data_IF_401481379111
#
_entry.id   IF_401481379111
#
_cell.length_a   1.000
_cell.length_b   1.000
_cell.length_c   1.000
_cell.angle_alpha   90.00
_cell.angle_beta   90.00
_cell.angle_gamma   90.00
#
_symmetry.space_group_name_H-M   'P 1'
#
loop_
_entity.id
_entity.type
_entity.pdbx_description
1 polymer ?
#
# COMPACT_ATOMS: atom_id res chain seq x y z
N UNK A 1 15.80 33.42 -5.48
CA UNK A 1 14.25 33.07 -4.61
C UNK A 1 13.35 33.74 -4.92
N UNK A 2 12.25 33.29 -4.94
CA UNK A 2 11.19 34.37 -5.04
C UNK A 2 10.59 34.94 -3.68
N UNK A 3 10.53 36.28 -3.57
CA UNK A 3 10.31 36.77 -1.90
C UNK A 3 8.55 36.47 -2.46
N UNK A 4 7.45 35.99 -1.15
CA UNK A 4 6.42 36.16 -1.37
C UNK A 4 6.23 37.52 -1.03
N UNK A 5 4.74 37.56 -1.60
CA UNK A 5 4.36 38.90 -1.27
C UNK A 5 4.06 39.45 -0.25
N UNK A 6 3.76 40.50 0.42
CA UNK A 6 3.69 40.48 2.15
C UNK A 6 2.31 40.19 2.66
N UNK A 7 1.65 40.15 1.51
CA UNK A 7 0.09 39.49 1.74
C UNK A 7 0.44 37.49 2.11
N UNK A 8 0.91 37.47 1.46
CA UNK A 8 1.08 35.73 1.35
C UNK A 8 1.91 35.15 2.24
N UNK A 9 3.32 35.94 2.81
CA UNK A 9 3.82 35.76 4.09
C UNK A 9 2.97 36.15 5.66
N UNK A 10 2.06 37.47 5.61
CA UNK A 10 1.13 36.97 6.38
C UNK A 10 0.55 36.03 6.97
N UNK A 11 -0.49 35.71 5.33
CA UNK A 11 -1.23 34.39 5.51
C UNK A 11 -0.46 33.09 6.21
N UNK A 12 0.98 32.71 5.71
CA UNK A 12 1.58 32.25 5.74
C UNK A 12 2.10 31.91 7.74
N UNK A 13 2.21 33.07 8.13
CA UNK A 13 2.70 33.34 9.58
C UNK A 13 1.59 33.32 10.24
N UNK A 14 0.44 33.66 9.67
CA UNK A 14 -1.18 33.21 10.85
C UNK A 14 -1.07 31.64 10.60
N UNK A 15 -0.92 31.34 9.87
CA UNK A 15 -1.47 29.34 9.79
C UNK A 15 -0.23 28.94 10.27
N UNK A 16 0.86 29.16 10.63
CA UNK A 16 2.01 28.33 11.35
C UNK A 16 1.94 28.86 12.53
N UNK A 17 1.72 30.12 13.38
CA UNK A 17 0.98 30.14 14.36
C UNK A 17 -0.06 29.51 15.13
N UNK A 18 -1.02 29.60 14.26
CA UNK A 18 -1.90 28.39 14.70
C UNK A 18 -1.73 26.76 14.93
N UNK A 19 -1.15 26.20 15.84
CA UNK A 19 -0.87 25.26 16.74
C UNK A 19 -1.40 24.06 15.73
N UNK A 20 -2.87 23.78 15.65
CA UNK A 20 -3.82 22.96 15.44
C UNK A 20 -3.35 22.21 14.19
N UNK A 21 -3.76 23.43 13.47
CA UNK A 21 -3.58 23.66 12.01
C UNK A 21 -2.51 23.20 11.22
N UNK A 22 -1.04 23.71 12.02
CA UNK A 22 0.17 22.60 11.72
C UNK A 22 0.16 22.19 12.19
N UNK A 23 0.13 21.29 12.97
CA UNK A 23 -0.18 19.73 13.12
C UNK A 23 -0.82 19.29 12.25
N UNK A 24 -2.26 19.21 12.07
CA UNK A 24 -3.38 18.71 11.29
C UNK A 24 -2.45 18.37 9.83
N UNK A 25 -1.78 19.39 9.53
CA UNK A 25 -0.94 19.86 8.08
C UNK A 25 -0.07 18.60 8.04
N UNK A 26 1.19 18.36 9.11
CA UNK A 26 1.69 17.33 9.15
C UNK A 26 1.15 15.64 9.14
N UNK A 27 -0.17 15.71 10.13
CA UNK A 27 -0.43 14.22 10.29
C UNK A 27 -1.35 14.13 8.57
N UNK A 28 -1.64 15.15 8.00
CA UNK A 28 -2.13 15.11 6.77
C UNK A 28 -1.23 14.74 5.93
N UNK A 29 -0.01 14.91 5.53
CA UNK A 29 1.32 14.71 4.89
C UNK A 29 1.90 13.28 5.44
N UNK A 30 1.83 12.88 6.69
CA UNK A 30 2.23 12.00 7.08
C UNK A 30 1.46 10.53 6.62
N UNK A 31 -0.30 11.15 6.48
CA UNK A 31 -0.97 9.69 6.20
C UNK A 31 -0.93 9.65 4.48
N UNK A 32 -0.66 11.10 3.87
CA UNK A 32 -1.14 10.84 2.34
C UNK A 32 0.73 10.55 1.72
N UNK A 33 1.92 10.39 2.78
CA UNK A 33 3.56 9.73 1.78
C UNK A 33 2.80 8.08 2.12
N UNK A 34 2.20 7.95 3.51
CA UNK A 34 2.07 6.17 3.77
C UNK A 34 1.00 5.81 3.11
N UNK A 35 -0.06 6.67 2.46
CA UNK A 35 -1.08 5.88 1.39
C UNK A 35 -0.56 6.03 -0.14
N UNK A 36 0.46 6.43 -0.14
CA UNK A 36 1.46 7.03 -1.93
C UNK A 36 2.31 5.46 -1.43
N UNK A 37 3.22 5.30 -0.84
CA UNK A 37 3.60 4.03 -0.52
C UNK A 37 3.07 2.99 -0.17
N UNK A 38 1.50 2.82 -0.14
CA UNK A 38 0.93 1.60 0.26
C UNK A 38 1.01 0.23 -0.37
N UNK A 39 1.48 0.17 -1.68
CA UNK A 39 3.01 -0.84 -1.98
C UNK A 39 4.08 -1.49 -1.48
N UNK A 40 4.50 -0.80 -0.32
CA UNK A 40 5.70 -1.73 0.20
C UNK A 40 4.76 -1.71 1.65
N UNK A 41 3.73 -1.06 2.07
CA UNK A 41 2.63 -1.62 3.62
C UNK A 41 1.72 -3.04 3.32
N UNK A 42 1.01 -2.51 2.26
CA UNK A 42 0.13 -3.44 1.70
C UNK A 42 0.13 -4.06 0.52
N UNK A 43 0.71 -5.25 0.51
CA UNK A 43 0.80 -5.41 -0.88
C UNK A 43 1.04 -7.37 -0.84
N UNK A 44 0.09 -8.09 -1.93
CA UNK A 44 0.05 -9.31 -1.97
C UNK A 44 1.54 -10.04 -2.07
N UNK A 45 2.36 -9.38 -3.00
CA UNK A 45 3.56 -9.74 -3.46
C UNK A 45 4.56 -9.82 -2.34
N UNK A 46 5.50 -9.86 -2.48
CA UNK A 46 6.52 -9.81 -1.37
C UNK A 46 7.72 -8.81 -1.89
N UNK A 47 8.18 -8.11 -0.84
CA UNK A 47 9.09 -6.94 -1.40
C UNK A 47 10.26 -7.16 -2.06
N UNK A 48 10.92 -8.47 -1.76
CA UNK A 48 11.95 -9.42 -2.15
C UNK A 48 11.97 -10.59 -2.13
N UNK A 49 12.39 -11.20 -3.32
CA UNK A 49 12.14 -12.45 -3.21
C UNK A 49 13.63 -13.52 -3.42
N UNK A 50 14.47 -13.96 -2.74
CA UNK A 50 15.16 -14.47 -3.01
C UNK A 50 15.10 -16.42 -3.19
N UNK A 51 15.90 -16.44 -5.28
CA UNK A 51 15.87 -17.98 -5.88
C UNK A 51 16.72 -17.96 -6.06
N UNK A 52 17.60 -19.62 -5.74
CA UNK A 52 18.95 -19.49 -6.55
C UNK A 52 19.83 -18.80 -6.62
N UNK A 53 19.84 -18.08 -5.43
CA UNK A 53 21.12 -16.74 -5.42
C UNK A 53 20.76 -15.61 -5.65
N UNK A 54 19.84 -15.38 -7.25
CA UNK A 54 19.32 -14.59 -7.07
C UNK A 54 18.57 -13.37 -6.68
N UNK A 55 18.49 -12.33 -7.01
CA UNK A 55 16.99 -11.28 -5.69
C UNK A 55 15.99 -10.67 -6.96
N UNK A 56 15.12 -10.90 -6.39
CA UNK A 56 14.19 -10.36 -7.38
C UNK A 56 12.94 -9.54 -6.64
N UNK A 57 12.45 -8.41 -6.74
CA UNK A 57 11.28 -7.59 -6.26
C UNK A 57 9.80 -7.67 -7.07
N UNK A 58 9.18 -8.61 -6.80
CA UNK A 58 7.60 -8.89 -7.13
C UNK A 58 6.86 -7.76 -6.97
N UNK A 59 7.06 -6.59 -5.80
CA UNK A 59 6.04 -5.72 -5.70
C UNK A 59 6.31 -4.45 -6.44
N UNK A 60 7.61 -4.34 -7.55
CA UNK A 60 7.87 -3.60 -8.37
C UNK A 60 7.80 -3.93 -10.15
N UNK A 61 8.35 -5.31 -10.18
CA UNK A 61 8.19 -5.84 -11.48
C UNK A 61 7.91 -7.21 -11.49
N UNK A 62 6.78 -7.88 -12.70
CA UNK A 62 6.07 -8.73 -13.01
C UNK A 62 6.89 -9.67 -13.31
N UNK A 63 7.10 -10.96 -12.46
CA UNK A 63 7.70 -12.14 -12.51
C UNK A 63 6.63 -12.97 -13.38
N UNK A 64 6.88 -14.50 -13.67
CA UNK A 64 6.54 -15.02 -13.85
C UNK A 64 6.44 -16.56 -13.23
N UNK A 65 5.56 -17.66 -12.84
CA UNK A 65 5.92 -18.41 -12.20
C UNK A 65 7.07 -19.71 -13.18
N UNK A 66 7.03 -19.72 -13.97
CA UNK A 66 8.00 -20.53 -14.73
C UNK A 66 9.59 -19.83 -14.00
N UNK A 67 9.76 -18.84 -14.14
CA UNK A 67 11.17 -18.06 -13.30
C UNK A 67 11.33 -18.79 -12.56
N UNK A 68 10.80 -19.41 -11.89
CA UNK A 68 10.54 -20.12 -10.49
C UNK A 68 10.60 -21.69 -10.67
N UNK A 69 10.68 -21.97 -11.78
CA UNK A 69 10.73 -23.27 -11.92
C UNK A 69 9.11 -23.97 -11.99
N UNK A 70 8.28 -22.90 -11.93
CA UNK A 70 7.33 -23.94 -12.29
C UNK A 70 6.43 -23.72 -13.58
N UNK A 71 4.97 -23.77 -13.89
CA UNK A 71 4.67 -24.34 -15.18
C UNK A 71 4.16 -23.51 -16.02
N UNK A 72 3.29 -22.15 -14.95
CA UNK A 72 2.65 -21.59 -15.42
C UNK A 72 3.19 -19.88 -15.73
N UNK A 73 2.80 -19.69 -17.27
CA UNK A 73 3.17 -18.53 -17.88
C UNK A 73 2.33 -17.38 -17.18
N UNK A 74 1.78 -17.50 -16.00
CA UNK A 74 1.33 -16.02 -15.49
C UNK A 74 1.92 -15.86 -14.26
N UNK A 75 1.41 -14.77 -13.53
CA UNK A 75 1.87 -14.14 -11.79
C UNK A 75 1.90 -15.16 -10.82
N UNK A 76 2.84 -15.87 -10.30
CA UNK A 76 2.09 -16.68 -8.91
C UNK A 76 1.89 -16.10 -7.83
N UNK A 77 0.83 -16.87 -7.41
CA UNK A 77 0.92 -16.60 -5.83
C UNK A 77 1.23 -16.83 -4.98
N UNK A 78 2.06 -16.23 -4.86
CA UNK A 78 3.77 -16.28 -3.71
C UNK A 78 2.88 -16.39 -2.16
N UNK A 79 1.65 -16.55 -2.41
CA UNK A 79 0.65 -17.07 -0.57
C UNK A 79 0.93 -17.83 -0.55
N UNK A 80 0.56 -18.78 -2.01
CA UNK A 80 -0.10 -20.03 -2.10
C UNK A 80 1.10 -21.16 -1.29
N UNK A 81 0.68 -22.08 -0.68
CA UNK A 81 2.03 -22.87 -0.05
C UNK A 81 2.71 -23.76 -1.07
N UNK A 82 1.87 -23.96 -2.48
CA UNK A 82 2.75 -24.77 -3.30
C UNK A 82 3.82 -23.58 -4.05
N UNK A 83 3.53 -22.31 -4.01
CA UNK A 83 4.67 -21.51 -4.63
C UNK A 83 5.82 -21.20 -3.29
N UNK A 84 5.19 -21.22 -2.19
CA UNK A 84 5.93 -20.86 -1.02
C UNK A 84 7.05 -22.41 -0.97
N UNK A 85 6.44 -23.75 -1.24
CA UNK A 85 7.44 -24.95 -1.43
C UNK A 85 8.20 -24.78 -2.64
N UNK A 86 7.85 -23.78 -4.06
CA UNK A 86 8.84 -23.97 -5.17
C UNK A 86 9.77 -22.84 -4.60
N UNK A 87 9.72 -22.13 -4.49
CA UNK A 87 10.76 -20.82 -3.83
C UNK A 87 11.44 -21.91 -2.93
N UNK A 88 11.15 -22.37 -1.41
CA UNK A 88 12.12 -22.91 -0.69
C UNK A 88 12.79 -24.27 -1.33
N UNK A 89 12.46 -24.95 -2.23
CA UNK A 89 12.66 -25.96 -3.43
C UNK A 89 14.17 -25.30 -3.79
N UNK A 90 14.05 -24.04 -4.16
CA UNK A 90 15.18 -23.76 -4.66
C UNK A 90 15.89 -22.60 -4.08
N UNK A 91 15.88 -23.00 -2.30
CA UNK A 91 17.06 -22.22 -1.51
C UNK A 91 16.93 -20.75 -1.14
N UNK A 92 15.28 -20.56 -1.87
CA UNK A 92 15.03 -19.13 -1.77
C UNK A 92 13.95 -18.90 -0.67
N UNK A 93 13.74 -17.41 -0.61
CA UNK A 93 13.01 -17.31 0.56
C UNK A 93 12.33 -15.83 0.22
N UNK A 94 10.91 -15.21 0.68
CA UNK A 94 10.58 -14.30 0.41
C UNK A 94 10.21 -13.34 1.79
N UNK A 95 10.30 -12.33 1.77
CA UNK A 95 10.01 -11.09 2.71
C UNK A 95 8.79 -10.20 2.16
N UNK A 96 7.95 -10.45 2.95
CA UNK A 96 6.55 -9.39 2.90
C UNK A 96 6.20 -8.35 3.45
N UNK A 97 5.84 -7.35 3.03
CA UNK A 97 5.05 -6.09 3.94
C UNK A 97 4.66 -6.63 5.06
N UNK A 98 4.04 -5.76 6.12
CA UNK A 98 3.39 -5.95 6.82
C UNK A 98 2.07 -6.32 6.78
N UNK A 99 1.56 -5.87 5.92
CA UNK A 99 0.17 -6.14 5.64
C UNK A 99 0.22 -7.36 3.79
N UNK A 100 0.29 -8.54 3.81
CA UNK A 100 0.76 -9.04 2.99
C UNK A 100 -0.88 -9.61 2.07
N UNK A 101 -1.54 -7.96 1.87
CA UNK A 101 -2.60 -8.31 1.52
C UNK A 101 -2.98 -7.10 0.15
N UNK A 102 -3.08 -7.24 -0.71
CA UNK A 102 -3.47 -5.40 -1.89
C UNK A 102 -5.12 -5.59 -1.41
N UNK A 103 -5.20 -4.17 -1.95
CA UNK A 103 -6.89 -3.90 -2.00
C UNK A 103 -7.75 -4.98 -2.08
N UNK A 104 -7.11 -5.52 -3.19
CA UNK A 104 -8.56 -6.52 -3.75
C UNK A 104 -7.72 -7.90 -4.07
N UNK A 105 -6.82 -8.41 -3.24
CA UNK A 105 -6.84 -9.78 -2.60
C UNK A 105 -8.11 -10.47 -1.75
N UNK A 106 -8.54 -11.14 -1.81
CA UNK A 106 -9.38 -11.94 -0.97
C UNK A 106 -8.63 -13.39 0.09
N UNK A 107 -8.58 -12.86 0.94
CA UNK A 107 -8.15 -14.01 2.04
C UNK A 107 -8.81 -15.28 2.01
N UNK A 108 -8.67 -16.45 1.63
CA UNK A 108 -8.79 -17.49 1.87
C UNK A 108 -8.77 -18.53 3.19
N UNK A 109 -7.90 -18.03 3.75
CA UNK A 109 -7.50 -18.94 5.18
C UNK A 109 -8.48 -18.75 5.81
N UNK A 110 -9.62 -17.81 6.00
CA UNK A 110 -10.61 -17.55 7.09
C UNK A 110 -11.10 -18.72 7.45
N UNK A 111 -11.11 -18.86 8.79
CA UNK A 111 -11.80 -19.58 9.90
C UNK A 111 -13.34 -19.15 10.11
N UNK A 112 -13.44 -18.36 9.64
CA UNK A 112 -14.97 -17.40 9.82
C UNK A 112 -15.38 -16.96 8.76
N UNK A 113 -16.97 -17.33 8.18
CA UNK A 113 -17.39 -16.74 6.78
C UNK A 113 -17.22 -15.17 6.84
N UNK A 114 -17.00 -14.39 5.84
CA UNK A 114 -16.77 -12.99 5.72
C UNK A 114 -18.46 -12.35 5.50
N UNK A 115 -18.36 -11.27 6.42
CA UNK A 115 -17.38 -10.46 6.80
C UNK A 115 -16.48 -11.00 8.29
N UNK A 116 -15.19 -10.98 8.34
CA UNK A 116 -14.67 -11.41 9.87
C UNK A 116 -14.12 -10.52 10.72
N UNK A 117 -14.17 -10.44 11.86
CA UNK A 117 -14.01 -9.80 12.80
C UNK A 117 -11.99 -8.93 12.82
N UNK A 118 -11.78 -7.90 13.93
CA UNK A 118 -10.37 -7.55 13.18
C UNK A 118 -9.55 -8.88 14.17
N UNK A 119 -8.19 -9.45 13.31
CA UNK A 119 -7.30 -10.20 13.54
C UNK A 119 -6.27 -10.02 13.85
N UNK A 120 -5.02 -10.65 13.93
CA UNK A 120 -3.55 -10.87 13.97
C UNK A 120 -3.29 -10.67 12.27
N UNK A 121 -3.88 -11.20 11.50
CA UNK A 121 -3.54 -11.66 9.73
C UNK A 121 -4.14 -10.09 9.38
N UNK A 122 -5.85 -9.91 9.77
CA UNK A 122 -6.51 -8.80 8.85
C UNK A 122 -6.42 -7.92 10.21
N UNK A 123 -5.70 -7.19 10.12
CA UNK A 123 -5.79 -6.00 11.33
C UNK A 123 -7.36 -4.81 11.88
N UNK A 124 -7.63 -4.89 10.53
CA UNK A 124 -9.36 -4.32 10.86
C UNK A 124 -10.28 -5.36 10.24
N UNK A 125 -10.18 -6.85 10.13
CA UNK A 125 -11.07 -7.18 9.70
C UNK A 125 -11.17 -7.33 8.66
N UNK A 126 -12.15 -8.03 7.70
CA UNK A 126 -12.60 -7.95 6.56
C UNK A 126 -14.24 -7.79 5.68
N UNK A 127 -13.85 -7.75 4.60
CA UNK A 127 -15.09 -7.07 3.64
C UNK A 127 -16.11 -8.39 3.44
N UNK A 128 -17.36 -8.03 2.81
CA UNK A 128 -18.29 -9.03 2.61
C UNK A 128 -17.64 -9.97 1.77
N UNK A 129 -16.33 -9.55 1.01
CA UNK A 129 -15.41 -10.58 -0.03
C UNK A 129 -14.42 -10.91 0.53
N UNK A 130 -14.19 -11.28 2.00
CA UNK A 130 -12.95 -11.76 2.37
C UNK A 130 -12.06 -10.95 2.18
N UNK A 131 -11.95 -9.19 1.51
CA UNK A 131 -10.61 -8.71 1.20
C UNK A 131 -10.31 -7.86 2.88
N UNK A 132 -8.95 -7.67 2.65
CA UNK A 132 -8.45 -6.85 3.74
C UNK A 132 -9.04 -5.58 4.22
N UNK A 133 -9.59 -4.98 5.05
CA UNK A 133 -10.09 -3.84 5.67
C UNK A 133 -8.82 -2.32 5.73
N UNK A 134 -7.85 -2.83 6.13
CA UNK A 134 -6.40 -2.04 6.25
C UNK A 134 -6.12 -1.38 5.17
N UNK A 135 -6.08 -2.98 4.23
CA UNK A 135 -5.22 -2.20 2.82
C UNK A 135 -6.71 -1.82 1.79
N UNK A 136 -7.19 -1.88 1.92
CA UNK A 136 -8.41 -1.35 1.12
C UNK A 136 -8.69 0.29 2.10
N UNK A 137 -8.63 0.46 3.12
CA UNK A 137 -8.31 1.89 3.53
C UNK A 137 -7.04 2.51 3.12
N UNK A 138 -5.84 2.21 2.65
CA UNK A 138 -4.88 2.76 2.98
C UNK A 138 -5.05 3.19 1.32
N UNK A 139 -5.60 2.06 0.40
CA UNK A 139 -5.57 2.18 -1.01
C UNK A 139 -6.18 3.17 -1.42
N UNK A 140 -7.71 3.00 -0.93
CA UNK A 140 -8.70 4.15 -0.44
C UNK A 140 -8.28 5.46 -0.08
N UNK A 141 -7.90 5.58 0.53
CA UNK A 141 -7.34 6.61 1.15
C UNK A 141 -6.39 7.55 0.36
N UNK A 142 -5.75 6.94 -0.28
CA UNK A 142 -4.30 7.36 -1.92
C UNK A 142 -5.80 7.83 -2.64
N UNK A 143 -6.40 7.38 -3.10
CA UNK A 143 -7.63 7.92 -4.34
C UNK A 143 -7.88 9.25 -4.18
N UNK A 144 -8.28 9.06 -2.94
CA UNK A 144 -9.56 10.20 -1.88
C UNK A 144 -8.62 11.18 -2.49
N UNK A 145 -7.53 11.22 -1.36
CA UNK A 145 -6.98 12.35 -1.24
C UNK A 145 -5.93 13.01 -2.27
N UNK A 146 -5.87 11.92 -3.59
CA UNK A 146 -5.37 12.53 -4.92
C UNK A 146 -6.18 13.02 -5.59
N UNK A 147 -7.33 12.70 -5.34
CA UNK A 147 -8.40 13.44 -6.12
C UNK A 147 -8.95 14.92 -5.70
N UNK A 148 -8.98 14.59 -4.32
CA UNK A 148 -9.32 16.39 -3.67
C UNK A 148 -8.14 17.08 -4.01
N UNK A 149 -6.80 16.78 -3.87
CA UNK A 149 -5.79 17.63 -4.38
C UNK A 149 -5.82 18.39 -5.86
N UNK A 150 -6.01 17.36 -6.89
CA UNK A 150 -6.47 17.51 -7.91
C UNK A 150 -6.99 18.58 -8.38
N UNK A 151 -8.58 18.32 -7.44
CA UNK A 151 -9.75 19.06 -8.10
C UNK A 151 -9.38 20.47 -7.13
N UNK A 152 -8.71 20.05 -6.17
CA UNK A 152 -8.60 21.88 -5.51
C UNK A 152 -7.86 22.78 -6.08
N UNK A 153 -6.20 21.85 -7.06
CA UNK A 153 -5.42 22.58 -7.80
C UNK A 153 -6.28 23.34 -8.94
N UNK A 154 -7.39 22.01 -9.61
CA UNK A 154 -7.66 22.79 -10.64
C UNK A 154 -8.29 23.78 -10.35
N UNK A 155 -9.47 23.88 -9.36
CA UNK A 155 -10.60 24.83 -9.03
C UNK A 155 -9.57 26.24 -8.84
N UNK A 156 -8.46 26.23 -8.29
CA UNK A 156 -7.76 27.05 -8.10
C UNK A 156 -6.68 27.54 -9.37
N UNK A 157 -6.79 27.25 -10.36
CA UNK A 157 -6.33 27.22 -11.78
C UNK A 157 -7.58 28.28 -12.52
N UNK A 158 -8.51 28.19 -11.91
CA UNK A 158 -9.79 28.64 -12.61
C UNK A 158 -10.69 29.58 -12.65
N UNK A 159 -10.29 29.54 -11.31
CA UNK A 159 -10.94 30.61 -10.06
C UNK A 159 -11.97 29.92 -9.53
#
# INVERSE_FOLDING_TARGET
MRRLSPVARRRFERFRNNRRGWWSLWLFCGLFVLSLCGELIANDKPLVLSYQHELYFPAFKRHTEQEFGGQLPFQPDYRSDYVRQLISKGDGWMLFPPIPFSDDTPNYDLNKPAPSPPSSINWLGTDDQARDVLARVIFGARVSILFALALTFISALIG
#
